data_IF_865181747012
#
_entry.id   IF_865181747012
#
_cell.length_a   1.000
_cell.length_b   1.000
_cell.length_c   1.000
_cell.angle_alpha   90.00
_cell.angle_beta   90.00
_cell.angle_gamma   90.00
#
_symmetry.space_group_name_H-M   'P 1'
#
loop_
_entity.id
_entity.type
_entity.pdbx_description
1 polymer ?
#
# COMPACT_ATOMS: atom_id res chain seq x y z
N UNK A 1 3.43 -7.12 24.97
CA UNK A 1 3.92 -5.96 25.23
C UNK A 1 2.75 -4.94 25.49
N UNK A 2 2.38 -4.81 26.91
CA UNK A 2 0.74 -4.17 27.60
C UNK A 2 1.21 -2.86 26.74
N UNK A 3 0.46 -1.92 26.00
CA UNK A 3 0.27 -0.56 25.40
C UNK A 3 -0.41 -0.07 26.52
N UNK A 4 0.46 1.00 27.42
CA UNK A 4 0.03 2.17 28.46
C UNK A 4 -1.17 2.68 27.90
N UNK A 5 -2.13 3.16 28.97
CA UNK A 5 -3.15 3.30 28.85
C UNK A 5 -3.28 5.03 27.83
N UNK A 6 -4.37 3.98 26.60
CA UNK A 6 -4.57 5.61 26.34
C UNK A 6 -4.59 6.71 26.76
N UNK A 7 -3.99 7.76 26.45
CA UNK A 7 -4.22 9.11 26.95
C UNK A 7 -6.00 9.86 26.79
N UNK A 8 -6.76 9.92 27.65
CA UNK A 8 -8.35 10.58 27.85
C UNK A 8 -8.21 10.67 26.60
N UNK A 9 -9.63 10.87 26.13
CA UNK A 9 -10.39 11.43 25.05
C UNK A 9 -10.59 12.79 26.19
N UNK A 10 -10.05 13.48 24.77
CA UNK A 10 -9.94 15.41 25.14
C UNK A 10 -11.26 15.58 25.94
N UNK A 11 -11.46 15.01 27.23
CA UNK A 11 -12.69 15.86 28.01
C UNK A 11 -12.99 17.29 27.45
N UNK A 12 -14.57 17.62 26.93
CA UNK A 12 -14.89 18.93 26.78
C UNK A 12 -14.67 19.55 27.73
N UNK A 13 -14.29 20.79 27.60
CA UNK A 13 -14.24 21.57 28.72
C UNK A 13 -14.80 22.58 28.45
N UNK A 14 -15.95 22.82 29.89
CA UNK A 14 -16.99 24.08 29.74
C UNK A 14 -16.05 25.46 30.21
N UNK A 15 -16.79 26.57 29.41
CA UNK A 15 -16.18 27.74 29.98
C UNK A 15 -17.33 28.39 30.13
N UNK A 16 -18.14 28.80 31.19
CA UNK A 16 -19.09 29.34 31.02
C UNK A 16 -20.41 28.76 30.67
N UNK A 17 -20.45 27.45 30.63
CA UNK A 17 -21.65 25.92 29.58
C UNK A 17 -21.06 26.07 27.95
N UNK A 18 -19.90 26.58 27.81
CA UNK A 18 -19.71 26.42 26.38
C UNK A 18 -18.66 25.52 26.39
N UNK A 19 -18.59 24.63 25.39
CA UNK A 19 -17.62 23.70 24.82
C UNK A 19 -16.41 24.63 24.18
N UNK A 20 -15.21 24.26 25.10
CA UNK A 20 -13.62 25.05 25.12
C UNK A 20 -13.63 23.94 24.09
N UNK A 21 -12.72 24.02 23.00
CA UNK A 21 -11.76 23.39 22.20
C UNK A 21 -10.57 23.86 22.68
N UNK A 22 -9.60 23.50 23.02
CA UNK A 22 -8.18 23.54 23.62
C UNK A 22 -7.39 22.68 22.48
N UNK A 23 -6.17 23.50 21.90
CA UNK A 23 -5.18 23.27 21.52
C UNK A 23 -4.63 21.47 21.33
N UNK A 24 -4.66 20.76 20.72
CA UNK A 24 -4.01 19.04 20.85
C UNK A 24 -2.87 19.26 21.67
N UNK A 25 -1.49 20.13 21.03
CA UNK A 25 -0.43 20.28 21.52
C UNK A 25 -0.54 20.68 22.59
N UNK A 26 -1.36 21.05 23.31
CA UNK A 26 -1.66 21.40 25.01
C UNK A 26 -2.77 20.60 25.89
N UNK A 27 -3.03 19.17 25.41
CA UNK A 27 -3.68 18.34 25.56
C UNK A 27 -3.15 17.62 26.61
N UNK A 28 -1.68 17.50 27.39
CA UNK A 28 -1.14 17.09 28.43
C UNK A 28 -1.39 18.05 29.76
N UNK A 29 -1.96 19.55 29.67
CA UNK A 29 -2.27 20.48 30.45
C UNK A 29 -4.00 19.40 30.53
N UNK A 30 -3.91 19.42 32.25
CA UNK A 30 -5.32 19.11 32.56
C UNK A 30 -6.45 20.45 32.19
N UNK A 31 -7.74 19.40 32.07
CA UNK A 31 -8.85 20.00 31.27
C UNK A 31 -9.09 21.32 31.96
N UNK A 32 -9.51 21.17 33.37
CA UNK A 32 -9.86 22.03 34.52
C UNK A 32 -9.19 23.25 34.50
N UNK A 33 -7.96 23.11 33.99
CA UNK A 33 -6.80 24.21 33.84
C UNK A 33 -7.22 24.84 33.22
N UNK A 34 -7.88 25.11 32.22
CA UNK A 34 -8.38 25.69 30.64
C UNK A 34 -9.63 26.47 30.90
N UNK A 35 -10.21 25.72 31.70
CA UNK A 35 -11.26 26.24 32.11
C UNK A 35 -11.30 28.01 33.11
N UNK A 36 -9.95 27.96 34.27
CA UNK A 36 -9.63 28.98 35.03
C UNK A 36 -9.70 30.13 34.35
N UNK A 37 -10.39 31.19 34.68
CA UNK A 37 -10.34 32.48 34.53
C UNK A 37 -9.06 33.34 34.93
N UNK A 38 -8.30 33.98 34.08
CA UNK A 38 -7.20 34.82 34.58
C UNK A 38 -8.19 36.29 34.80
N UNK A 39 -8.23 36.93 36.29
CA UNK A 39 -8.08 37.74 36.34
C UNK A 39 -7.12 39.13 36.11
N UNK A 40 -6.81 39.43 34.57
CA UNK A 40 -6.59 40.81 34.51
C UNK A 40 -6.95 41.73 33.12
N UNK A 41 -6.80 42.66 32.72
CA UNK A 41 -7.63 43.64 31.95
C UNK A 41 -7.33 42.62 30.59
N UNK A 42 -8.28 42.80 29.55
CA UNK A 42 -8.32 42.86 27.93
C UNK A 42 -7.88 43.86 27.36
N UNK A 43 -7.04 44.23 27.01
CA UNK A 43 -6.90 45.37 26.33
C UNK A 43 -7.82 45.53 24.85
N UNK A 44 -8.25 47.08 24.83
CA UNK A 44 -9.04 47.56 23.61
C UNK A 44 -8.59 47.03 22.82
N UNK A 45 -7.18 47.44 22.11
CA UNK A 45 -6.93 46.86 21.32
C UNK A 45 -6.87 45.32 20.42
N UNK A 46 -6.88 44.20 21.66
CA UNK A 46 -6.99 43.20 21.35
C UNK A 46 -8.29 42.55 21.27
N UNK A 47 -9.17 43.34 21.37
CA UNK A 47 -10.97 43.02 21.47
C UNK A 47 -11.11 43.74 19.97
N UNK A 48 -10.52 44.92 19.59
CA UNK A 48 -10.69 45.13 18.38
C UNK A 48 -9.81 44.08 16.96
N UNK A 49 -9.10 43.72 17.37
CA UNK A 49 -8.15 42.94 17.13
C UNK A 49 -8.72 41.27 16.80
N UNK A 50 -9.31 41.03 17.72
CA UNK A 50 -10.35 39.18 17.60
C UNK A 50 -11.48 39.72 16.87
N UNK A 51 -12.46 40.92 17.05
CA UNK A 51 -13.38 41.33 16.39
C UNK A 51 -13.13 41.34 14.45
N UNK A 52 -12.20 42.49 14.30
CA UNK A 52 -11.56 42.16 12.82
C UNK A 52 -11.07 40.40 12.36
N UNK A 53 -10.96 39.83 13.08
CA UNK A 53 -10.28 38.17 12.80
C UNK A 53 -11.57 37.42 12.96
N UNK A 54 -12.67 38.30 13.23
CA UNK A 54 -13.90 37.22 13.38
C UNK A 54 -14.19 36.58 15.05
N UNK A 55 -13.97 36.93 15.77
CA UNK A 55 -13.81 36.44 17.12
C UNK A 55 -14.27 37.51 18.07
N UNK A 56 -14.75 37.05 19.39
CA UNK A 56 -14.61 38.27 20.71
C UNK A 56 -14.25 37.29 21.45
N UNK A 57 -13.27 37.92 22.56
CA UNK A 57 -12.15 37.76 23.50
C UNK A 57 -13.28 37.46 24.65
N UNK A 58 -13.70 35.97 24.88
CA UNK A 58 -14.76 36.08 26.22
C UNK A 58 -13.93 36.65 27.56
N UNK A 59 -12.93 35.83 27.51
CA UNK A 59 -11.66 35.97 29.11
C UNK A 59 -10.24 35.66 28.57
N UNK A 60 -9.20 36.27 29.35
CA UNK A 60 -8.24 35.50 29.67
C UNK A 60 -8.24 33.99 30.32
N UNK A 61 -7.78 32.81 29.78
CA UNK A 61 -8.03 31.79 30.44
C UNK A 61 -6.50 31.03 30.92
N UNK A 62 -6.04 30.30 32.21
CA UNK A 62 -5.44 29.66 32.47
C UNK A 62 -4.26 30.06 32.91
N UNK A 63 -3.20 31.30 32.22
CA UNK A 63 -2.88 32.28 32.62
C UNK A 63 -2.61 33.61 31.65
N UNK A 64 -2.00 35.03 31.66
CA UNK A 64 -1.78 35.98 31.25
C UNK A 64 -1.81 35.98 29.43
N UNK A 65 -1.90 34.94 29.00
CA UNK A 65 -1.14 34.56 27.70
C UNK A 65 -2.52 33.85 26.78
N UNK A 66 -3.09 33.26 27.56
CA UNK A 66 -4.11 32.42 26.96
C UNK A 66 -5.69 33.14 26.96
N UNK A 67 -5.74 33.07 25.34
CA UNK A 67 -7.41 33.77 25.57
C UNK A 67 -8.44 32.94 24.92
N UNK A 68 -9.47 32.85 25.32
CA UNK A 68 -10.86 32.19 25.17
C UNK A 68 -11.42 33.10 23.85
N UNK A 69 -11.43 32.55 22.45
CA UNK A 69 -12.09 33.19 21.74
C UNK A 69 -13.28 32.78 21.45
N UNK A 70 -14.34 33.07 21.25
CA UNK A 70 -15.54 32.88 21.23
C UNK A 70 -15.58 33.15 19.35
N UNK A 71 -16.20 32.04 18.18
CA UNK A 71 -15.91 32.03 17.22
C UNK A 71 -17.68 33.14 16.75
N UNK A 72 -17.06 34.01 15.76
CA UNK A 72 -18.70 34.57 15.75
C UNK A 72 -19.56 33.68 14.13
N UNK A 73 -18.88 32.77 13.91
CA UNK A 73 -19.45 32.09 12.89
C UNK A 73 -20.26 31.10 13.35
N UNK A 74 -19.74 30.02 14.55
CA UNK A 74 -20.30 29.05 14.82
C UNK A 74 -20.55 28.91 16.41
N UNK A 75 -19.91 30.47 17.02
CA UNK A 75 -20.23 30.13 18.39
C UNK A 75 -19.39 29.68 18.93
N UNK A 76 -19.06 28.46 18.80
CA UNK A 76 -18.02 27.50 19.38
C UNK A 76 -16.49 28.78 20.51
N UNK A 77 -16.19 28.18 21.60
CA UNK A 77 -14.99 28.64 22.19
C UNK A 77 -13.63 27.78 21.63
N UNK A 78 -12.62 28.84 21.33
CA UNK A 78 -11.44 28.35 21.07
C UNK A 78 -10.34 28.94 21.92
N UNK A 79 -9.35 27.87 22.53
CA UNK A 79 -8.09 28.68 23.12
C UNK A 79 -7.15 29.05 22.09
N UNK A 80 -6.37 30.12 22.72
CA UNK A 80 -5.54 30.62 21.47
C UNK A 80 -4.42 31.53 22.63
N UNK A 81 -3.36 31.94 22.10
CA UNK A 81 -2.55 32.38 22.48
C UNK A 81 -2.45 33.62 22.25
N UNK A 82 -2.41 34.59 23.11
CA UNK A 82 -2.75 36.50 22.83
C UNK A 82 -1.68 36.40 21.69
N UNK A 83 -0.44 35.65 21.83
CA UNK A 83 0.38 36.37 20.64
C UNK A 83 -0.03 35.44 19.12
N UNK A 84 -0.64 34.57 19.37
CA UNK A 84 -1.43 34.20 17.87
C UNK A 84 -2.42 35.06 17.15
N UNK A 85 -3.35 35.63 18.13
CA UNK A 85 -4.05 36.45 18.28
C UNK A 85 -3.40 37.63 17.26
N UNK A 86 -2.53 38.43 17.79
CA UNK A 86 -1.61 39.90 17.61
C UNK A 86 -1.05 39.68 16.04
N UNK A 87 -0.61 38.12 15.79
CA UNK A 87 0.32 38.51 14.60
C UNK A 87 -0.22 37.22 13.65
N UNK A 88 -1.08 36.00 13.90
CA UNK A 88 -1.65 35.62 12.77
C UNK A 88 -3.29 35.35 13.02
N UNK A 89 -3.22 34.31 11.91
CA UNK A 89 -5.23 34.20 11.52
C UNK A 89 -5.68 33.04 12.93
N UNK A 90 -6.48 33.29 14.33
CA UNK A 90 -6.32 32.18 14.82
C UNK A 90 -7.48 30.81 13.90
N UNK A 91 -7.19 29.91 14.09
CA UNK A 91 -8.06 28.61 13.29
C UNK A 91 -9.18 28.76 14.03
N UNK A 92 -10.56 28.45 14.32
CA UNK A 92 -11.85 27.93 15.16
C UNK A 92 -12.12 26.43 15.01
N UNK A 93 -11.22 25.84 15.90
CA UNK A 93 -11.77 24.05 16.37
C UNK A 93 -13.06 24.06 15.92
N UNK A 94 -13.79 24.92 16.35
CA UNK A 94 -15.06 23.88 16.18
C UNK A 94 -15.72 24.39 15.09
N UNK A 95 -15.37 25.36 14.43
CA UNK A 95 -15.58 25.19 12.66
C UNK A 95 -14.75 24.07 12.07
N UNK A 96 -14.02 23.44 12.43
CA UNK A 96 -12.86 22.54 11.44
C UNK A 96 -13.49 21.31 12.29
N UNK A 97 -14.61 20.95 12.64
CA UNK A 97 -14.97 19.95 13.50
C UNK A 97 -15.95 19.81 12.90
N UNK A 98 -17.31 21.19 12.71
CA UNK A 98 -18.15 21.33 11.76
C UNK A 98 -17.90 20.83 10.25
N UNK A 99 -16.63 21.38 9.82
CA UNK A 99 -16.62 21.16 8.22
C UNK A 99 -15.70 19.38 8.06
N UNK A 100 -15.22 18.88 9.16
CA UNK A 100 -14.88 17.55 9.22
C UNK A 100 -16.52 16.45 9.26
N UNK A 101 -17.33 16.97 9.87
CA UNK A 101 -18.75 16.11 10.34
C UNK A 101 -19.49 15.95 8.81
N UNK A 102 -19.32 17.17 8.43
CA UNK A 102 -20.32 17.23 6.72
C UNK A 102 -19.45 16.77 5.93
N UNK A 103 -18.01 16.58 5.87
CA UNK A 103 -17.23 15.80 5.18
C UNK A 103 -17.27 14.60 5.19
N UNK A 104 -17.67 13.93 5.96
CA UNK A 104 -17.73 12.72 6.55
C UNK A 104 -19.38 12.18 5.97
N UNK A 105 -19.99 13.40 6.30
CA UNK A 105 -21.59 12.69 6.33
C UNK A 105 -22.00 12.41 4.84
N UNK A 106 -21.20 13.87 3.62
CA UNK A 106 -21.09 13.63 2.46
C UNK A 106 -20.41 12.59 1.54
N UNK A 107 -19.43 12.28 2.78
CA UNK A 107 -18.61 10.63 2.03
C UNK A 107 -19.32 9.73 2.55
N UNK A 108 -20.43 9.54 3.33
CA UNK A 108 -21.09 8.41 3.88
C UNK A 108 -20.77 7.56 4.79
N UNK A 109 -20.27 8.93 5.73
CA UNK A 109 -19.70 8.08 6.85
C UNK A 109 -20.25 8.98 8.40
N UNK A 110 -19.82 8.15 9.44
CA UNK A 110 -20.11 8.89 10.72
C UNK A 110 -18.86 9.30 11.40
N UNK A 111 -18.54 11.09 11.26
CA UNK A 111 -17.05 11.06 12.20
C UNK A 111 -17.45 11.16 13.43
N UNK A 112 -16.27 10.12 13.94
CA UNK A 112 -16.48 10.12 15.63
C UNK A 112 -15.17 10.51 16.29
N UNK A 113 -14.44 11.32 15.60
CA UNK A 113 -13.67 12.57 16.05
C UNK A 113 -11.71 12.14 15.53
N UNK A 114 -11.16 12.62 16.01
CA UNK A 114 -9.86 13.00 15.91
C UNK A 114 -8.84 12.05 15.90
N UNK A 115 -8.06 11.38 15.26
CA UNK A 115 -7.23 10.29 15.57
C UNK A 115 -5.91 11.19 16.95
N UNK A 116 -5.81 9.74 17.74
CA UNK A 116 -5.16 11.11 19.53
C UNK A 116 -3.45 10.85 18.77
N UNK A 117 -3.23 9.75 18.04
CA UNK A 117 -1.77 9.90 17.71
C UNK A 117 -1.29 10.99 16.44
N UNK A 118 -2.36 10.84 15.41
CA UNK A 118 -2.19 11.43 14.53
C UNK A 118 -2.49 12.95 14.12
N UNK A 119 -2.31 13.84 14.03
CA UNK A 119 -2.96 14.90 13.28
C UNK A 119 -3.59 14.98 12.06
N UNK A 120 -3.22 14.30 11.04
CA UNK A 120 -3.61 14.47 9.62
C UNK A 120 -4.81 13.07 9.82
N UNK A 121 -5.38 12.57 11.05
CA UNK A 121 -6.31 11.45 10.27
C UNK A 121 -7.50 11.81 11.87
N UNK A 122 -8.56 11.06 11.23
CA UNK A 122 -10.42 10.90 12.36
C UNK A 122 -10.15 9.45 12.17
N UNK A 123 -11.09 8.97 12.83
CA UNK A 123 -11.76 8.08 13.01
C UNK A 123 -13.50 8.12 12.64
N UNK A 124 -13.44 7.27 11.57
CA UNK A 124 -14.96 7.10 11.44
C UNK A 124 -15.78 5.86 11.42
N UNK A 125 -17.15 5.95 11.13
CA UNK A 125 -18.39 4.69 11.35
C UNK A 125 -18.09 4.66 9.92
N UNK A 126 -18.53 3.49 9.25
CA UNK A 126 -19.14 2.91 7.77
C UNK A 126 -20.75 2.76 8.34
N UNK A 127 -21.83 3.30 8.39
CA UNK A 127 -22.98 2.85 8.51
C UNK A 127 -23.25 1.46 7.98
N UNK A 128 -23.09 0.80 7.12
CA UNK A 128 -23.32 -0.20 6.12
C UNK A 128 -23.35 -1.58 6.36
N UNK A 129 -21.86 -1.40 7.04
CA UNK A 129 -21.31 -2.75 7.61
C UNK A 129 -20.82 -2.47 9.03
N UNK A 130 -21.01 -0.87 9.84
CA UNK A 130 -20.57 -0.71 11.43
C UNK A 130 -18.87 -0.32 11.65
N UNK A 131 -18.58 -1.00 10.71
CA UNK A 131 -17.02 -0.85 11.23
C UNK A 131 -16.67 0.61 11.18
N UNK A 132 -15.52 0.82 11.67
CA UNK A 132 -14.92 1.58 12.51
C UNK A 132 -13.47 1.54 11.15
N UNK A 133 -13.24 3.45 10.85
CA UNK A 133 -12.08 2.97 9.79
C UNK A 133 -11.63 4.74 9.93
N UNK A 134 -10.10 4.35 10.41
CA UNK A 134 -8.98 5.44 10.16
C UNK A 134 -8.44 5.76 9.17
N UNK A 135 -8.45 7.37 8.91
CA UNK A 135 -8.56 7.67 7.67
C UNK A 135 -8.28 9.15 7.62
N UNK A 136 -7.23 9.53 6.39
CA UNK A 136 -6.46 11.45 6.10
C UNK A 136 -7.82 12.11 5.92
N UNK A 137 -7.90 13.02 6.43
CA UNK A 137 -8.76 14.15 6.26
C UNK A 137 -8.84 14.38 5.15
N UNK A 138 -7.96 14.65 4.49
CA UNK A 138 -7.87 14.65 2.93
C UNK A 138 -8.44 13.40 2.05
N UNK A 139 -8.40 12.32 2.59
CA UNK A 139 -9.05 11.04 1.63
C UNK A 139 -10.55 11.43 2.02
N UNK A 140 -11.32 12.07 3.03
CA UNK A 140 -12.48 12.04 3.26
C UNK A 140 -12.96 12.75 2.31
N UNK A 141 -11.97 13.72 2.62
CA UNK A 141 -12.79 15.28 1.33
C UNK A 141 -12.63 15.05 0.34
N UNK A 142 -11.95 14.01 -0.37
CA UNK A 142 -12.07 13.71 -1.95
C UNK A 142 -13.31 12.63 -1.88
N UNK A 143 -13.35 11.88 -1.05
CA UNK A 143 -14.45 10.98 -1.06
C UNK A 143 -16.43 11.66 -0.88
N UNK A 144 -15.96 12.98 -0.30
CA UNK A 144 -16.84 13.69 -0.23
C UNK A 144 -17.36 13.91 -1.18
N UNK A 145 -16.32 14.77 -1.91
CA UNK A 145 -16.17 15.19 -3.61
C UNK A 145 -15.98 14.49 -4.77
N UNK A 146 -16.68 12.71 -4.45
CA UNK A 146 -16.77 11.61 -5.41
C UNK A 146 -15.88 11.40 -5.78
N UNK A 147 -14.79 12.09 -5.76
CA UNK A 147 -13.42 11.59 -6.45
C UNK A 147 -12.54 10.29 -6.05
N UNK A 148 -13.33 9.71 -5.33
CA UNK A 148 -12.51 8.26 -4.62
C UNK A 148 -13.90 7.53 -3.10
N UNK A 149 -13.90 6.48 -3.84
CA UNK A 149 -14.82 4.91 -2.60
C UNK A 149 -14.17 5.11 -1.64
N UNK A 150 -14.58 5.02 -0.47
CA UNK A 150 -14.28 5.17 0.66
C UNK A 150 -14.19 3.57 0.99
N UNK A 151 -12.89 2.09 0.95
CA UNK A 151 -12.70 0.89 1.62
C UNK A 151 -12.78 1.18 2.72
N UNK A 152 -13.62 -0.15 3.16
CA UNK A 152 -13.85 -0.82 4.72
C UNK A 152 -12.59 -2.50 4.72
N UNK A 153 -11.23 -1.70 5.42
CA UNK A 153 -10.19 -3.21 5.45
C UNK A 153 -10.78 -4.85 5.88
N UNK A 154 -11.90 -4.43 7.14
CA UNK A 154 -12.58 -5.89 7.30
C UNK A 154 -13.39 -6.35 6.33
N UNK A 155 -14.77 -5.52 5.79
CA UNK A 155 -15.18 -5.83 4.40
C UNK A 155 -14.21 -6.33 3.66
N UNK A 156 -13.26 -6.09 3.38
CA UNK A 156 -12.14 -6.40 2.09
C UNK A 156 -12.11 -7.98 2.47
N UNK A 157 -11.56 -7.68 3.85
CA UNK A 157 -10.48 -9.09 4.07
C UNK A 157 -11.70 -10.40 4.16
N UNK A 158 -13.08 -9.73 4.50
CA UNK A 158 -13.97 -10.98 4.70
C UNK A 158 -14.63 -11.41 3.44
N UNK A 159 -14.17 -10.51 2.28
CA UNK A 159 -14.45 -11.05 1.06
C UNK A 159 -13.39 -11.55 0.59
N UNK A 160 -12.54 -11.64 0.99
CA UNK A 160 -11.42 -11.92 0.16
C UNK A 160 -10.90 -13.81 0.47
N UNK A 161 -11.09 -13.68 2.25
CA UNK A 161 -11.23 -14.37 2.87
C UNK A 161 -12.79 -15.67 2.66
N UNK A 162 -14.22 -15.41 1.90
CA UNK A 162 -15.10 -15.79 1.74
C UNK A 162 -14.58 -16.45 0.22
N UNK A 163 -14.12 -15.35 -0.67
CA UNK A 163 -13.30 -16.02 -2.07
C UNK A 163 -12.23 -17.39 -2.07
N UNK A 164 -10.98 -17.08 -1.23
CA UNK A 164 -10.51 -18.26 -0.99
C UNK A 164 -10.88 -19.84 -0.12
N UNK A 165 -12.40 -19.50 0.34
CA UNK A 165 -12.32 -20.63 1.06
C UNK A 165 -13.40 -21.48 0.11
N UNK A 166 -14.12 -20.69 -0.75
CA UNK A 166 -14.88 -20.80 -2.49
C UNK A 166 -13.73 -21.64 -3.31
N UNK A 167 -12.74 -21.56 -3.25
CA UNK A 167 -11.14 -21.78 -3.94
C UNK A 167 -10.88 -23.04 -3.31
N UNK A 168 -11.11 -23.73 -2.00
CA UNK A 168 -10.31 -24.43 -1.23
C UNK A 168 -9.07 -24.01 -0.73
N UNK A 169 -8.98 -22.69 -0.30
CA UNK A 169 -8.09 -21.89 0.22
C UNK A 169 -8.39 -21.27 1.46
N UNK A 170 -7.09 -21.47 2.52
CA UNK A 170 -7.51 -20.22 3.94
C UNK A 170 -6.75 -19.22 3.75
N UNK A 171 -7.06 -18.39 3.86
CA UNK A 171 -5.94 -16.97 3.85
C UNK A 171 -5.35 -16.98 5.09
N UNK A 172 -4.02 -17.03 5.28
CA UNK A 172 -3.38 -16.30 6.26
C UNK A 172 -2.83 -15.03 6.71
N UNK A 173 -2.72 -14.75 5.88
CA UNK A 173 -2.56 -13.15 5.87
C UNK A 173 -1.85 -12.05 4.63
N UNK A 174 -1.41 -10.91 5.37
CA UNK A 174 -0.52 -10.02 4.20
C UNK A 174 0.54 -10.86 3.42
N UNK A 175 0.66 -10.35 1.98
CA UNK A 175 2.54 -10.78 1.33
C UNK A 175 3.37 -10.54 2.38
N UNK A 176 4.10 -11.81 2.70
CA UNK A 176 5.66 -11.75 3.18
C UNK A 176 6.33 -10.75 2.84
N UNK A 177 6.37 -10.55 1.69
CA UNK A 177 7.34 -9.59 0.60
C UNK A 177 6.50 -8.32 0.69
N UNK A 178 5.35 -7.95 1.39
CA UNK A 178 5.11 -7.03 1.20
C UNK A 178 4.23 -6.29 0.05
N UNK A 179 3.92 -6.80 -0.87
CA UNK A 179 3.16 -6.91 -2.31
C UNK A 179 1.69 -6.70 -1.93
N UNK A 180 0.89 -6.02 -2.10
CA UNK A 180 -0.38 -5.65 -1.82
C UNK A 180 -1.17 -6.24 -2.50
N UNK A 181 -0.54 -6.95 -3.97
CA UNK A 181 -1.47 -7.46 -4.67
C UNK A 181 -1.46 -8.55 -4.70
N UNK A 182 -0.62 -9.05 -3.13
CA UNK A 182 -0.40 -11.05 -2.88
C UNK A 182 -0.97 -10.94 -1.72
N UNK A 183 -1.48 -11.88 -1.00
CA UNK A 183 -1.51 -12.65 0.13
C UNK A 183 -0.90 -13.93 0.57
N UNK A 184 -1.18 -14.38 1.31
CA UNK A 184 -0.36 -15.68 1.68
C UNK A 184 -1.48 -16.61 2.06
N UNK A 185 -1.98 -17.49 1.41
CA UNK A 185 -2.59 -18.59 1.64
C UNK A 185 -2.02 -19.86 1.89
N UNK A 186 -2.98 -20.79 2.62
CA UNK A 186 -2.94 -22.42 3.08
C UNK A 186 -3.74 -22.89 2.05
N UNK A 187 -3.63 -24.15 0.86
CA UNK A 187 -4.25 -24.64 0.55
C UNK A 187 -5.15 -25.73 1.92
N UNK A 188 -6.05 -25.65 1.47
CA UNK A 188 -7.22 -26.79 2.55
C UNK A 188 -6.80 -28.36 2.46
N UNK A 189 -6.56 -28.72 0.96
CA UNK A 189 -6.47 -30.19 0.72
C UNK A 189 -4.94 -30.66 1.18
N UNK A 190 -3.73 -30.13 1.08
CA UNK A 190 -2.36 -30.78 1.45
C UNK A 190 -2.17 -29.65 2.38
N UNK A 191 -2.39 -28.70 3.25
CA UNK A 191 -1.84 -27.57 3.73
C UNK A 191 -0.63 -26.40 3.38
N UNK A 192 -0.26 -27.23 1.52
CA UNK A 192 0.89 -26.14 1.57
C UNK A 192 0.31 -24.28 1.34
N UNK A 193 1.66 -23.93 1.68
CA UNK A 193 1.42 -21.97 1.98
C UNK A 193 1.95 -21.75 0.73
N UNK A 194 1.29 -20.78 0.04
CA UNK A 194 1.90 -19.92 -1.02
C UNK A 194 1.41 -18.64 -1.36
N UNK A 195 2.15 -17.78 -1.82
CA UNK A 195 1.47 -16.36 -2.21
C UNK A 195 0.51 -16.63 -3.31
N UNK A 196 -0.64 -15.95 -3.48
CA UNK A 196 -1.22 -16.13 -4.97
C UNK A 196 -1.92 -14.39 -4.95
N UNK A 197 -1.98 -14.06 -5.74
CA UNK A 197 -2.81 -12.80 -6.41
C UNK A 197 -3.35 -12.65 -6.03
N UNK A 198 -4.34 -11.60 -5.55
CA UNK A 198 -5.83 -11.44 -4.81
C UNK A 198 -6.31 -11.45 -6.46
N UNK A 199 -6.14 -11.29 -7.31
CA UNK A 199 -6.92 -11.23 -8.37
C UNK A 199 -7.24 -12.91 -8.89
N UNK A 200 -5.95 -13.35 -9.12
CA UNK A 200 -5.90 -15.00 -9.61
C UNK A 200 -6.92 -15.76 -8.27
N UNK A 201 -6.71 -14.96 -7.06
CA UNK A 201 -7.91 -15.70 -6.12
C UNK A 201 -9.34 -15.98 -6.36
N UNK A 202 -9.52 -14.72 -6.60
CA UNK A 202 -11.17 -14.14 -6.96
C UNK A 202 -11.64 -14.72 -8.15
N UNK A 203 -10.85 -14.92 -9.21
CA UNK A 203 -10.99 -16.02 -10.64
C UNK A 203 -10.98 -17.06 -10.56
N UNK A 204 -10.51 -17.62 -9.48
CA UNK A 204 -9.86 -19.16 -9.09
C UNK A 204 -8.89 -19.88 -9.82
N UNK A 205 -8.08 -18.35 -10.46
CA UNK A 205 -6.94 -18.97 -11.31
C UNK A 205 -6.04 -19.22 -10.28
N UNK A 206 -5.71 -20.05 -9.99
CA UNK A 206 -4.93 -20.16 -8.47
C UNK A 206 -5.01 -21.98 -8.81
N UNK A 207 -3.93 -22.33 -8.62
CA UNK A 207 -3.41 -23.83 -8.77
C UNK A 207 -2.55 -23.93 -7.29
N UNK A 208 -2.43 -25.25 -7.03
CA UNK A 208 -1.34 -25.77 -5.82
C UNK A 208 -0.57 -25.70 -5.93
N UNK A 209 0.71 -25.55 -5.72
CA UNK A 209 2.27 -26.14 -6.69
C UNK A 209 2.23 -27.15 -5.68
N UNK A 210 2.06 -27.65 -4.88
CA UNK A 210 2.16 -29.46 -4.48
C UNK A 210 1.42 -30.34 -4.96
N UNK A 211 -0.09 -29.95 -5.08
CA UNK A 211 -0.90 -31.37 -5.25
C UNK A 211 -1.93 -30.82 -6.43
N UNK A 212 -1.50 -29.44 -7.02
CA UNK A 212 -2.16 -29.16 -8.15
C UNK A 212 -2.06 -30.12 -9.53
N UNK A 213 -2.82 -30.24 -10.23
CA UNK A 213 -3.27 -30.85 -11.51
C UNK A 213 -2.60 -29.81 -13.15
N UNK A 214 -2.88 -28.44 -12.75
CA UNK A 214 -2.29 -27.63 -14.30
C UNK A 214 -1.27 -27.58 -14.53
N UNK A 215 -1.12 -26.77 -15.68
CA UNK A 215 0.19 -26.95 -16.37
C UNK A 215 1.05 -26.10 -15.64
N UNK A 216 0.97 -24.79 -14.57
CA UNK A 216 1.37 -24.62 -13.78
C UNK A 216 2.00 -25.36 -12.35
N UNK A 217 0.88 -26.34 -12.01
CA UNK A 217 1.97 -26.73 -10.99
C UNK A 217 2.76 -27.96 -11.27
N UNK A 218 2.71 -28.48 -12.56
CA UNK A 218 3.54 -29.82 -12.84
C UNK A 218 5.36 -29.32 -12.95
N UNK A 219 5.94 -29.96 -12.65
CA UNK A 219 7.50 -29.54 -12.67
C UNK A 219 7.81 -28.87 -14.36
N UNK A 220 8.93 -28.29 -14.24
CA UNK A 220 8.88 -27.57 -15.57
C UNK A 220 10.33 -27.38 -15.64
N UNK A 221 11.04 -26.72 -16.08
CA UNK A 221 12.50 -26.30 -16.97
C UNK A 221 12.67 -25.04 -17.58
N UNK A 222 13.37 -24.33 -15.92
CA UNK A 222 14.49 -22.63 -16.35
C UNK A 222 15.51 -23.22 -17.50
N UNK A 223 15.21 -22.66 -18.61
CA UNK A 223 16.31 -23.06 -20.03
C UNK A 223 17.11 -21.68 -20.39
N UNK A 224 18.45 -21.66 -20.32
CA UNK A 224 19.17 -20.59 -21.47
C UNK A 224 19.56 -21.07 -22.70
N UNK A 225 19.07 -20.59 -23.52
CA UNK A 225 19.51 -21.20 -25.47
C UNK A 225 20.19 -20.06 -25.79
N UNK A 226 21.41 -20.60 -26.59
CA UNK A 226 21.79 -19.90 -27.78
C UNK A 226 21.13 -19.91 -28.79
N UNK A 227 20.83 -18.93 -30.00
CA UNK A 227 20.19 -18.62 -31.09
C UNK A 227 21.47 -18.28 -31.94
N UNK A 228 21.57 -18.78 -32.97
CA UNK A 228 22.37 -18.32 -34.01
C UNK A 228 21.25 -18.38 -35.02
N UNK A 229 21.27 -17.09 -36.22
CA UNK A 229 20.27 -16.88 -36.96
C UNK A 229 21.58 -16.37 -38.07
N UNK A 230 22.27 -17.67 -38.86
CA UNK A 230 22.81 -17.29 -39.77
C UNK A 230 22.63 -16.38 -40.92
N UNK A 231 21.60 -16.69 -41.67
CA UNK A 231 20.71 -15.23 -42.62
C UNK A 231 21.00 -13.94 -42.34
N UNK A 232 20.56 -13.84 -40.92
CA UNK A 232 20.94 -12.31 -40.46
C UNK A 232 22.12 -11.98 -39.33
N UNK A 233 23.08 -13.01 -39.43
CA UNK A 233 24.07 -12.96 -39.25
C UNK A 233 24.25 -12.68 -37.99
N UNK A 234 23.60 -13.18 -37.15
CA UNK A 234 23.65 -12.82 -35.38
C UNK A 234 23.07 -13.70 -34.70
N UNK A 235 23.78 -13.88 -33.73
CA UNK A 235 23.59 -14.78 -31.84
C UNK A 235 23.09 -14.20 -30.73
N UNK A 236 21.72 -14.89 -30.54
CA UNK A 236 21.01 -13.99 -29.58
C UNK A 236 20.94 -15.39 -27.96
N UNK A 237 21.52 -15.00 -27.22
CA UNK A 237 20.67 -15.41 -25.92
C UNK A 237 18.97 -15.47 -25.67
N UNK A 238 18.53 -16.65 -25.16
CA UNK A 238 16.86 -16.56 -24.88
C UNK A 238 17.13 -17.27 -23.27
N UNK A 239 17.24 -16.52 -22.29
CA UNK A 239 16.41 -16.89 -21.12
C UNK A 239 14.88 -17.41 -21.02
N UNK A 240 14.19 -18.05 -20.53
CA UNK A 240 12.87 -18.54 -21.01
C UNK A 240 12.37 -20.07 -19.79
N UNK A 241 11.06 -20.17 -19.43
CA UNK A 241 11.04 -21.48 -19.18
C UNK A 241 9.91 -22.26 -19.99
N UNK A 242 9.43 -23.74 -19.87
CA UNK A 242 9.07 -24.84 -20.34
C UNK A 242 8.78 -26.10 -19.72
N UNK A 243 8.14 -26.91 -19.86
CA UNK A 243 7.66 -28.62 -19.38
C UNK A 243 8.50 -28.95 -20.25
N UNK A 244 8.79 -28.73 -21.77
CA UNK A 244 9.83 -29.64 -22.74
C UNK A 244 10.34 -28.20 -23.80
N UNK A 245 11.36 -27.70 -23.23
CA UNK A 245 11.87 -26.85 -23.85
C UNK A 245 12.73 -26.82 -25.75
N UNK A 246 12.84 -28.66 -25.79
CA UNK A 246 13.72 -28.87 -27.39
C UNK A 246 11.75 -28.45 -28.02
N UNK A 247 10.88 -29.35 -27.87
CA UNK A 247 9.55 -29.48 -28.27
C UNK A 247 9.33 -27.78 -28.70
N UNK A 248 9.36 -26.71 -27.67
CA UNK A 248 9.14 -25.40 -27.81
C UNK A 248 9.62 -24.57 -28.77
N UNK A 249 11.47 -25.11 -28.78
CA UNK A 249 11.82 -24.42 -29.89
C UNK A 249 12.21 -24.63 -31.47
N UNK A 250 11.49 -26.10 -31.59
CA UNK A 250 11.43 -26.75 -32.76
C UNK A 250 9.92 -25.95 -33.55
N UNK A 251 9.04 -26.05 -32.62
CA UNK A 251 7.37 -25.92 -32.85
C UNK A 251 6.86 -24.34 -32.63
N UNK A 252 7.31 -23.72 -31.73
CA UNK A 252 6.39 -22.30 -31.39
C UNK A 252 7.27 -21.31 -31.51
N UNK A 253 8.79 -21.17 -31.71
CA UNK A 253 9.31 -19.88 -31.67
C UNK A 253 9.33 -19.21 -33.20
N UNK A 254 8.98 -20.26 -34.11
CA UNK A 254 8.95 -19.84 -35.39
C UNK A 254 10.36 -19.81 -36.41
N UNK A 255 11.16 -20.28 -35.64
CA UNK A 255 12.38 -19.87 -36.11
C UNK A 255 12.73 -20.42 -37.51
N UNK A 256 13.32 -20.18 -38.31
CA UNK A 256 14.18 -20.44 -39.76
C UNK A 256 14.34 -21.53 -39.67
N UNK A 257 14.28 -22.03 -40.71
CA UNK A 257 14.86 -23.50 -41.19
C UNK A 257 16.63 -23.49 -40.79
N UNK A 258 17.12 -22.21 -41.32
CA UNK A 258 18.77 -22.44 -40.95
C UNK A 258 19.06 -21.78 -39.20
N UNK A 259 17.95 -22.04 -38.28
CA UNK A 259 18.44 -21.70 -36.89
C UNK A 259 18.97 -21.90 -36.31
N UNK A 260 19.70 -22.28 -35.65
CA UNK A 260 20.72 -23.39 -35.03
C UNK A 260 20.84 -22.86 -33.30
N UNK A 261 19.45 -23.83 -32.84
CA UNK A 261 19.62 -23.49 -31.22
C UNK A 261 20.36 -24.49 -30.49
N UNK A 262 21.02 -23.87 -29.43
CA UNK A 262 22.07 -24.85 -28.58
C UNK A 262 21.36 -24.95 -27.02
N UNK A 263 21.25 -25.72 -26.19
CA UNK A 263 20.91 -25.28 -25.00
C UNK A 263 22.08 -25.41 -24.19
N UNK A 264 22.58 -23.87 -23.50
CA UNK A 264 24.08 -23.90 -22.60
C UNK A 264 23.30 -24.20 -21.48
N UNK A 265 22.22 -23.94 -21.07
CA UNK A 265 21.51 -24.73 -19.73
C UNK A 265 20.61 -25.25 -18.99
N UNK A 266 20.36 -26.27 -18.46
CA UNK A 266 18.76 -26.56 -18.05
C UNK A 266 18.77 -26.49 -16.59
N UNK A 267 17.48 -26.04 -16.01
CA UNK A 267 17.67 -25.67 -14.63
C UNK A 267 15.77 -26.60 -14.11
N UNK A 268 15.86 -27.49 -13.68
CA UNK A 268 14.50 -28.04 -13.23
C UNK A 268 14.00 -27.57 -12.25
N UNK A 269 12.74 -27.51 -12.54
CA UNK A 269 12.17 -26.42 -11.53
C UNK A 269 10.45 -27.57 -10.66
N UNK A 270 10.52 -27.16 -9.47
CA UNK A 270 9.51 -28.04 -8.86
C UNK A 270 7.82 -28.02 -9.50
N UNK A 271 7.67 -26.48 -10.38
CA UNK A 271 6.59 -26.24 -10.81
C UNK A 271 6.63 -25.51 -11.62
N UNK A 272 5.74 -25.62 -12.64
CA UNK A 272 5.63 -24.01 -13.93
C UNK A 272 5.46 -22.85 -12.97
N UNK A 273 4.54 -22.32 -11.97
CA UNK A 273 4.94 -21.06 -10.94
C UNK A 273 5.71 -20.89 -10.69
N UNK A 274 6.64 -21.78 -9.84
CA UNK A 274 8.10 -20.99 -9.70
C UNK A 274 9.06 -20.93 -11.14
N UNK A 275 8.90 -21.67 -12.02
CA UNK A 275 9.98 -21.55 -13.02
C UNK A 275 9.40 -20.15 -13.61
N UNK A 276 7.81 -19.78 -14.10
CA UNK A 276 7.94 -18.58 -14.56
C UNK A 276 8.88 -17.27 -13.24
N UNK A 277 7.54 -17.88 -11.94
CA UNK A 277 8.29 -16.61 -10.80
C UNK A 277 9.89 -16.42 -11.08
N UNK A 278 10.57 -17.10 -10.68
CA UNK A 278 11.86 -17.25 -11.25
C UNK A 278 12.73 -16.26 -12.39
N UNK A 279 11.93 -16.82 -13.24
CA UNK A 279 12.63 -16.30 -15.60
C UNK A 279 11.98 -14.70 -15.05
N UNK A 280 10.59 -14.11 -14.31
CA UNK A 280 10.48 -13.15 -14.46
C UNK A 280 11.40 -12.43 -13.30
N UNK A 281 11.65 -12.34 -12.34
CA UNK A 281 12.12 -11.76 -11.14
C UNK A 281 13.94 -11.88 -11.90
N UNK A 282 14.43 -12.83 -12.70
CA UNK A 282 15.70 -12.77 -13.61
C UNK A 282 15.68 -11.61 -14.71
N UNK A 283 14.62 -11.67 -15.22
CA UNK A 283 14.04 -10.73 -16.60
C UNK A 283 14.65 -8.81 -16.13
N UNK A 284 13.45 -8.97 -15.08
CA UNK A 284 13.44 -8.05 -14.32
C UNK A 284 15.08 -7.23 -13.58
N UNK A 285 15.43 -8.58 -13.33
CA UNK A 285 16.55 -7.90 -12.89
C UNK A 285 17.71 -7.78 -13.71
N UNK A 286 18.08 -8.63 -14.44
CA UNK A 286 19.37 -8.30 -15.62
C UNK A 286 18.85 -7.28 -16.54
N UNK A 287 17.47 -6.63 -16.66
CA UNK A 287 16.85 -5.32 -17.65
C UNK A 287 17.67 -4.31 -16.78
N UNK A 288 16.80 -4.52 -15.33
CA UNK A 288 17.76 -3.26 -14.40
C UNK A 288 19.15 -2.92 -14.75
N UNK A 289 20.07 -4.31 -14.51
CA UNK A 289 21.36 -3.91 -14.26
C UNK A 289 22.46 -4.08 -15.77
N UNK A 290 21.51 -4.19 -16.31
CA UNK A 290 21.91 -4.86 -18.27
C UNK A 290 21.23 -4.42 -18.91
N UNK A 291 20.34 -3.01 -19.06
CA UNK A 291 19.49 -2.58 -20.19
C UNK A 291 19.98 -2.79 -21.14
N UNK A 292 21.25 -2.59 -21.71
CA UNK A 292 22.49 -1.94 -22.68
C UNK A 292 22.11 -3.81 -23.37
N UNK A 293 21.89 -5.18 -22.76
CA UNK A 293 22.29 -6.00 -23.10
C UNK A 293 20.50 -6.84 -23.71
N UNK A 294 19.84 -5.64 -23.52
CA UNK A 294 17.97 -6.19 -24.15
C UNK A 294 18.05 -5.89 -25.37
N UNK A 295 17.91 -7.16 -25.91
CA UNK A 295 17.87 -6.94 -27.74
C UNK A 295 16.35 -6.04 -28.25
N UNK A 296 16.42 -4.80 -28.21
CA UNK A 296 15.20 -4.42 -29.09
C UNK A 296 14.51 -5.05 -30.40
N UNK A 297 12.54 -5.49 -29.73
CA UNK A 297 12.05 -6.11 -30.68
C UNK A 297 11.95 -5.55 -32.37
N UNK A 298 12.39 -4.81 -32.32
CA UNK A 298 12.43 -4.38 -33.59
C UNK A 298 13.62 -4.92 -34.61
N UNK A 299 14.59 -5.43 -33.84
CA UNK A 299 15.87 -5.63 -34.69
C UNK A 299 15.89 -7.14 -35.17
N UNK A 300 15.00 -8.36 -34.18
CA UNK A 300 14.74 -9.73 -34.89
C UNK A 300 12.87 -9.97 -34.96
N UNK A 301 11.82 -9.12 -35.12
CA UNK A 301 10.82 -8.90 -35.77
C UNK A 301 10.74 -9.75 -37.07
N UNK A 302 9.85 -10.66 -37.00
CA UNK A 302 9.58 -11.57 -38.64
C UNK A 302 10.78 -12.60 -38.18
N UNK A 303 12.09 -12.64 -37.50
CA UNK A 303 12.94 -14.29 -37.28
C UNK A 303 12.44 -14.58 -36.31
N UNK A 304 12.62 -14.12 -34.64
CA UNK A 304 11.80 -14.94 -34.01
C UNK A 304 10.91 -14.24 -33.75
N UNK A 305 9.89 -15.11 -32.95
CA UNK A 305 8.44 -15.38 -32.39
C UNK A 305 8.81 -15.49 -30.86
N UNK A 306 8.96 -14.59 -29.85
CA UNK A 306 9.26 -14.23 -28.75
C UNK A 306 8.52 -13.30 -27.82
N UNK A 307 7.98 -13.17 -27.02
CA UNK A 307 7.06 -12.08 -26.27
C UNK A 307 7.93 -11.87 -24.73
N UNK A 308 9.11 -12.32 -24.50
CA UNK A 308 9.86 -11.99 -23.35
C UNK A 308 11.07 -11.77 -24.30
N UNK A 309 12.13 -10.97 -23.13
CA UNK A 309 13.38 -10.30 -23.59
C UNK A 309 14.24 -11.33 -24.05
N UNK A 310 15.12 -10.65 -25.14
CA UNK A 310 16.61 -11.77 -25.75
C UNK A 310 17.35 -10.75 -25.64
N UNK A 311 18.54 -11.48 -25.29
CA UNK A 311 19.78 -11.01 -24.71
C UNK A 311 21.02 -10.91 -25.32
N UNK A 312 21.94 -10.20 -25.85
CA UNK A 312 23.37 -10.15 -26.78
C UNK A 312 24.17 -11.28 -26.11
N UNK A 313 25.19 -11.74 -26.66
CA UNK A 313 26.30 -13.19 -26.20
C UNK A 313 27.23 -12.30 -25.25
N UNK A 314 26.96 -11.66 -25.20
CA UNK A 314 28.41 -10.84 -23.72
C UNK A 314 27.54 -11.47 -22.71
N UNK A 315 26.25 -11.21 -22.51
CA UNK A 315 25.78 -11.25 -21.12
C UNK A 315 25.40 -12.60 -20.57
N UNK A 316 26.18 -14.00 -21.45
CA UNK A 316 26.22 -14.98 -20.75
C UNK A 316 26.69 -15.24 -19.36
N UNK A 317 27.60 -14.25 -19.39
CA UNK A 317 28.39 -15.12 -17.56
C UNK A 317 27.35 -14.03 -16.65
N UNK A 318 26.65 -13.44 -16.82
CA UNK A 318 26.09 -12.54 -15.90
C UNK A 318 24.43 -13.68 -15.48
N UNK A 319 23.97 -14.14 -16.96
CA UNK A 319 22.60 -15.04 -16.74
C UNK A 319 23.34 -16.32 -15.92
N UNK A 320 24.02 -16.71 -16.34
CA UNK A 320 25.14 -18.43 -15.51
C UNK A 320 24.84 -17.66 -14.07
N UNK A 321 25.11 -16.46 -13.75
CA UNK A 321 25.27 -16.10 -12.13
C UNK A 321 23.69 -16.28 -10.99
N UNK A 322 22.92 -15.70 -12.25
CA UNK A 322 21.68 -16.06 -12.46
C UNK A 322 21.32 -16.52 -11.90
N UNK A 323 21.31 -18.00 -12.82
CA UNK A 323 20.43 -19.29 -12.90
C UNK A 323 21.13 -19.88 -11.98
N UNK A 324 22.22 -19.72 -11.50
CA UNK A 324 23.31 -20.43 -10.27
C UNK A 324 22.56 -20.38 -8.80
N UNK A 325 22.28 -18.86 -8.82
CA UNK A 325 21.27 -18.69 -7.68
C UNK A 325 20.07 -18.94 -7.81
N UNK A 326 19.30 -18.99 -8.63
CA UNK A 326 18.55 -19.86 -8.87
C UNK A 326 17.97 -21.72 -8.18
N UNK A 327 19.14 -21.96 -9.11
CA UNK A 327 19.28 -23.11 -8.56
C UNK A 327 19.63 -23.89 -6.96
N UNK A 328 20.72 -22.45 -6.72
CA UNK A 328 20.66 -23.03 -4.76
C UNK A 328 19.66 -22.24 -4.08
N UNK A 329 18.73 -21.61 -4.52
CA UNK A 329 17.24 -21.41 -4.29
C UNK A 329 16.57 -22.03 -3.77
N UNK A 330 16.36 -23.23 -4.71
CA UNK A 330 15.79 -24.75 -5.52
C UNK A 330 16.16 -25.80 -4.14
N UNK A 331 17.67 -25.38 -4.14
CA UNK A 331 18.12 -26.33 -3.49
C UNK A 331 18.26 -26.86 -1.49
N UNK A 332 17.49 -25.16 -1.54
CA UNK A 332 17.76 -24.71 -0.29
C UNK A 332 16.54 -23.78 0.14
N UNK A 333 15.12 -24.80 0.34
CA UNK A 333 14.29 -23.91 0.45
C UNK A 333 14.42 -23.26 1.42
N UNK A 334 14.62 -23.54 2.44
CA UNK A 334 14.62 -22.69 4.17
C UNK A 334 16.03 -21.70 4.07
N UNK A 335 16.59 -21.30 3.16
CA UNK A 335 17.28 -20.14 3.35
C UNK A 335 17.09 -18.75 3.38
N UNK A 336 15.81 -18.28 2.88
CA UNK A 336 15.50 -17.15 2.70
C UNK A 336 14.58 -16.45 3.71
N UNK A 337 15.02 -16.74 4.70
CA UNK A 337 14.48 -15.89 6.06
C UNK A 337 15.13 -15.56 6.84
N UNK A 338 16.61 -15.00 6.39
CA UNK A 338 17.96 -13.99 7.11
C UNK A 338 18.17 -13.09 5.74
N UNK A 339 17.83 -12.15 5.78
CA UNK A 339 18.21 -11.16 5.68
C UNK A 339 17.70 -9.36 5.82
#
# INVERSE_FOLDING_TARGET
>A
MCKTPASPAFQPVSLDGRTLHVPRRSAHVPAETWAVTYNGPIPDHWQKTAHAKGFNILARVRDRYHLALECRVCGTVTVHKAFTLRTAQPACAGCAEIRRRSAAQDAGLVYLGRDPEDRHYGRYRIPECGHEVRRQFEIIERAAAGKTAIRCETCLQAREENEARRQGWTRLGPDPLGNPNYRLYRHDACGHEQRIAVTNMSWGQCDCATCGESWTAKPSTIYLARITLPRAGRTVLKLGYSANPEKRFRHQLGLPEDAQVTFLRLLAMPTGHAACAAEKRAHAELGRRFPQAVIPPKLYAGQIKVVSEIYTPWLLPEIERVLTRIARDIASPDGARAA
#
